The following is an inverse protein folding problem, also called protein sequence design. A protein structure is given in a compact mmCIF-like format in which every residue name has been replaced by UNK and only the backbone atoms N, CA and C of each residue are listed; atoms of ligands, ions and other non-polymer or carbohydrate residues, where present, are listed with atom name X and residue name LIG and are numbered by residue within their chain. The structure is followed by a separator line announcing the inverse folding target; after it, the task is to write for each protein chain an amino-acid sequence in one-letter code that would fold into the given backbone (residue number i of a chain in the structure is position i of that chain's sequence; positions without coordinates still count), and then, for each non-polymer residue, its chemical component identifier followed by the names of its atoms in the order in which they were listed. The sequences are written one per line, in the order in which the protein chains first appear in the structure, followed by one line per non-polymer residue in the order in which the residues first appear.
data_IF_308748469642
#
_entry.id   IF_308748469642
#
_cell.length_a   1.000
_cell.length_b   1.000
_cell.length_c   1.000
_cell.angle_alpha   90.00
_cell.angle_beta   90.00
_cell.angle_gamma   90.00
#
_symmetry.space_group_name_H-M   'P 1'
#
loop_
_entity.id
_entity.type
_entity.pdbx_description
1 polymer ?
#
# COMPACT_ATOMS: atom_id res chain seq x y z
N UNK A 1 26.66 -8.39 -8.33
CA UNK A 1 27.13 -9.44 -8.95
C UNK A 1 28.93 -9.49 -9.11
N UNK A 2 28.78 -11.03 -8.54
CA UNK A 2 30.47 -10.75 -8.68
C UNK A 2 30.84 -11.20 -10.46
N UNK A 3 31.45 -11.39 -11.21
CA UNK A 3 31.80 -11.72 -12.83
C UNK A 3 31.48 -12.62 -13.06
N UNK A 4 31.32 -14.00 -12.19
CA UNK A 4 31.17 -15.25 -12.47
C UNK A 4 29.72 -15.08 -12.03
N UNK A 5 28.63 -14.81 -11.54
CA UNK A 5 27.62 -14.51 -11.29
C UNK A 5 27.37 -15.84 -9.98
N UNK A 6 28.35 -16.05 -9.46
CA UNK A 6 28.44 -17.23 -8.21
C UNK A 6 27.99 -16.63 -7.21
N UNK A 7 28.14 -15.40 -6.92
CA UNK A 7 27.92 -14.12 -5.74
C UNK A 7 27.17 -13.30 -5.67
N UNK A 8 26.18 -12.85 -5.19
CA UNK A 8 25.93 -11.55 -5.20
C UNK A 8 25.57 -10.53 -3.37
N UNK A 9 25.45 -9.14 -3.29
CA UNK A 9 25.53 -8.84 -1.93
C UNK A 9 24.39 -7.61 -2.81
N UNK A 10 23.32 -7.66 -1.68
CA UNK A 10 22.04 -6.79 -2.08
C UNK A 10 21.39 -6.31 -0.79
N UNK A 11 20.34 -5.16 -0.50
CA UNK A 11 19.56 -4.87 0.44
C UNK A 11 18.49 -5.87 0.26
N UNK A 12 17.72 -6.48 1.93
CA UNK A 12 16.99 -7.12 2.14
C UNK A 12 16.23 -6.20 3.13
N UNK A 13 14.77 -6.02 2.71
CA UNK A 13 13.40 -5.65 3.70
C UNK A 13 12.53 -6.55 4.09
N UNK A 14 12.28 -6.62 4.89
CA UNK A 14 11.09 -7.37 5.46
C UNK A 14 9.93 -6.95 5.80
N UNK A 15 9.08 -7.32 6.47
CA UNK A 15 7.66 -6.89 6.97
C UNK A 15 8.09 -6.12 8.30
N UNK A 16 9.16 -6.63 8.62
CA UNK A 16 9.64 -6.23 10.25
C UNK A 16 10.83 -6.16 10.65
N UNK A 17 11.63 -5.60 9.54
CA UNK A 17 13.07 -5.47 9.71
C UNK A 17 13.11 -4.45 8.29
N UNK A 18 14.35 -3.23 8.85
CA UNK A 18 14.48 -2.36 7.38
C UNK A 18 15.68 -3.21 6.75
N UNK A 19 16.21 -2.41 5.91
CA UNK A 19 17.24 -2.88 4.72
C UNK A 19 18.01 -2.90 5.40
N UNK A 20 18.90 -4.19 5.68
CA UNK A 20 19.85 -4.76 5.57
C UNK A 20 20.92 -5.11 4.47
N UNK A 21 22.17 -5.77 4.68
CA UNK A 21 23.21 -6.31 3.86
C UNK A 21 23.42 -7.74 3.55
N UNK A 22 22.81 -8.13 2.67
CA UNK A 22 22.61 -9.91 3.01
C UNK A 22 24.08 -9.74 1.56
N UNK A 23 24.68 -11.33 1.45
CA UNK A 23 25.20 -11.92 1.14
C UNK A 23 24.75 -13.29 0.54
N UNK A 24 24.64 -13.17 -0.95
CA UNK A 24 23.98 -14.77 -1.51
C UNK A 24 25.54 -15.36 -1.97
N UNK A 25 25.30 -16.68 -2.25
CA UNK A 25 26.90 -17.51 -2.85
C UNK A 25 25.71 -18.38 -3.39
N UNK A 26 26.43 -19.07 -4.48
CA UNK A 26 25.55 -20.87 -5.21
C UNK A 26 26.37 -21.84 -3.86
N UNK A 27 25.58 -22.30 -3.54
CA UNK A 27 25.31 -23.50 -3.10
C UNK A 27 25.60 -23.15 -1.69
N UNK A 28 25.03 -21.96 -1.08
CA UNK A 28 25.18 -21.95 0.61
C UNK A 28 24.05 -20.93 0.99
N UNK A 29 23.76 -21.00 2.04
CA UNK A 29 22.95 -20.38 2.84
C UNK A 29 23.40 -18.96 2.73
N UNK A 30 22.15 -17.89 2.21
CA UNK A 30 22.71 -16.82 2.40
C UNK A 30 22.72 -16.13 3.65
N UNK A 31 23.59 -15.19 4.02
CA UNK A 31 24.31 -14.55 5.09
C UNK A 31 23.76 -12.92 5.45
N UNK A 32 23.08 -12.74 6.28
CA UNK A 32 23.15 -11.55 6.27
C UNK A 32 24.08 -10.50 6.81
N UNK A 33 24.75 -9.81 6.84
CA UNK A 33 26.43 -9.28 7.34
C UNK A 33 26.32 -8.24 7.80
N UNK A 34 25.19 -6.95 8.26
CA UNK A 34 24.55 -6.09 9.06
C UNK A 34 23.72 -6.22 9.90
N UNK A 35 23.53 -5.29 10.78
CA UNK A 35 22.69 -5.59 12.04
C UNK A 35 22.19 -4.07 11.97
N UNK A 36 22.37 -3.12 11.36
CA UNK A 36 22.46 -2.09 11.88
C UNK A 36 20.74 -1.06 12.66
N UNK A 37 20.09 -1.92 12.63
CA UNK A 37 18.80 -1.58 12.95
C UNK A 37 18.02 -2.34 13.77
N UNK A 38 19.09 -3.54 14.37
CA UNK A 38 18.41 -4.52 15.06
C UNK A 38 17.74 -4.14 16.57
N UNK A 39 19.03 -3.04 17.17
CA UNK A 39 19.16 -2.94 18.43
C UNK A 39 17.51 -2.01 18.53
N UNK A 40 17.15 -0.70 17.64
CA UNK A 40 16.20 -0.48 17.59
C UNK A 40 15.01 -1.20 17.87
N UNK A 41 15.23 -1.84 16.67
CA UNK A 41 14.02 -2.75 16.44
C UNK A 41 12.96 -3.77 16.86
N UNK A 42 14.18 -4.01 17.75
CA UNK A 42 14.01 -4.84 19.57
C UNK A 42 13.23 -4.49 20.39
N UNK A 43 13.10 -3.30 20.18
CA UNK A 43 12.61 -2.13 21.45
C UNK A 43 11.03 -1.38 21.03
N UNK A 44 10.35 -2.02 19.78
CA UNK A 44 9.40 -2.16 18.88
C UNK A 44 8.47 -3.03 18.84
N UNK A 45 7.31 -2.58 19.06
CA UNK A 45 6.43 -3.67 18.56
C UNK A 45 5.99 -3.83 17.36
N UNK A 46 6.52 -4.55 16.40
CA UNK A 46 6.43 -4.15 14.78
C UNK A 46 5.32 -5.21 14.45
N UNK A 47 4.53 -5.25 13.49
CA UNK A 47 3.26 -5.99 13.05
C UNK A 47 3.48 -6.00 11.96
N UNK A 48 3.22 -7.46 11.47
CA UNK A 48 3.92 -7.93 10.25
C UNK A 48 2.29 -7.59 9.21
N UNK A 49 1.86 -7.64 8.23
CA UNK A 49 0.86 -7.51 7.31
C UNK A 49 0.57 -9.17 6.79
N UNK A 50 -1.16 -9.02 6.99
CA UNK A 50 -1.69 -10.07 5.94
C UNK A 50 -2.11 -10.25 5.01
N UNK A 51 -1.52 -11.23 4.00
CA UNK A 51 -1.98 -10.41 2.86
C UNK A 51 -3.06 -11.14 2.68
N UNK A 52 -4.06 -10.96 1.93
CA UNK A 52 -5.61 -11.14 1.52
C UNK A 52 -5.85 -11.09 -0.37
N UNK A 53 -6.17 -11.66 -1.40
CA UNK A 53 -6.97 -11.45 -1.99
C UNK A 53 -8.05 -11.85 -2.31
N UNK A 54 -9.09 -10.97 -3.43
CA UNK A 54 -10.27 -11.48 -3.64
C UNK A 54 -10.95 -11.20 -5.08
N UNK A 55 -11.85 -11.26 -5.31
CA UNK A 55 -12.40 -11.36 -7.01
C UNK A 55 -12.94 -10.37 -6.77
N UNK A 56 -12.90 -8.90 -7.63
CA UNK A 56 -13.59 -8.29 -8.40
C UNK A 56 -14.74 -8.40 -8.77
N UNK A 57 -15.99 -7.37 -9.13
CA UNK A 57 -16.81 -7.60 -9.20
C UNK A 57 -16.68 -7.81 -11.14
N UNK A 58 -15.91 -7.54 -11.58
CA UNK A 58 -15.50 -8.26 -13.18
C UNK A 58 -14.38 -9.34 -13.42
N UNK A 59 -14.42 -10.28 -12.31
CA UNK A 59 -13.68 -11.32 -12.47
C UNK A 59 -12.03 -11.62 -12.21
N UNK A 60 -11.82 -9.97 -11.88
CA UNK A 60 -9.90 -9.76 -11.69
C UNK A 60 -10.08 -10.61 -10.02
N UNK A 61 -8.26 -10.57 -9.96
CA UNK A 61 -7.89 -10.39 -8.84
C UNK A 61 -7.62 -9.27 -8.02
N UNK A 62 -7.66 -8.82 -6.79
CA UNK A 62 -6.88 -7.74 -6.63
C UNK A 62 -6.25 -8.14 -5.02
N UNK A 63 -4.75 -7.67 -5.28
CA UNK A 63 -4.25 -8.29 -3.66
C UNK A 63 -4.20 -7.33 -2.93
N UNK A 64 -4.28 -7.12 -1.39
CA UNK A 64 -4.35 -6.48 -0.13
C UNK A 64 -3.70 -7.09 0.37
N UNK A 65 -3.67 -6.45 1.87
CA UNK A 65 -2.96 -6.59 3.41
C UNK A 65 -3.86 -5.99 3.77
N UNK A 66 -3.70 -6.38 5.34
CA UNK A 66 -3.95 -5.73 6.49
C UNK A 66 -3.20 -6.05 7.82
N UNK A 67 -3.08 -5.03 8.14
CA UNK A 67 -2.21 -4.81 9.26
C UNK A 67 -2.78 -4.82 10.94
N UNK A 68 -2.82 -5.55 11.90
CA UNK A 68 -3.37 -5.13 13.21
C UNK A 68 -2.63 -4.67 14.12
N UNK A 69 -2.80 -3.91 15.28
CA UNK A 69 -2.34 -3.48 16.44
C UNK A 69 -1.81 -4.48 16.74
N UNK A 70 -0.79 -4.72 17.56
CA UNK A 70 -0.50 -5.68 17.67
C UNK A 70 -0.70 -6.20 19.15
N UNK A 71 -0.77 -7.71 19.42
CA UNK A 71 -1.68 -8.49 20.33
C UNK A 71 -3.46 -7.75 20.22
N UNK A 72 -3.89 -7.94 19.62
CA UNK A 72 -5.26 -7.60 19.57
C UNK A 72 -5.98 -7.39 18.85
N UNK A 73 -5.74 -9.01 17.77
CA UNK A 73 -6.76 -9.95 17.17
C UNK A 73 -8.18 -9.60 17.06
N UNK A 74 -8.35 -10.13 18.56
CA UNK A 74 -9.90 -10.50 18.89
C UNK A 74 -11.16 -9.60 19.25
N UNK A 75 -10.34 -8.26 18.94
CA UNK A 75 -11.71 -7.47 19.33
C UNK A 75 -11.74 -6.52 17.67
N UNK A 76 -13.26 -5.88 17.88
CA UNK A 76 -13.31 -4.67 16.77
C UNK A 76 -12.39 -3.49 16.93
N UNK A 77 -11.71 -3.64 15.66
CA UNK A 77 -10.53 -2.33 15.22
C UNK A 77 -11.36 -1.12 14.40
N UNK A 78 -10.67 0.65 14.86
CA UNK A 78 -11.19 1.19 13.80
C UNK A 78 -10.10 0.97 12.50
N UNK A 79 -10.49 1.51 11.74
CA UNK A 79 -9.69 0.96 10.07
C UNK A 79 -9.17 2.28 9.36
N UNK A 80 -8.33 2.19 8.38
CA UNK A 80 -7.39 3.07 8.35
C UNK A 80 -7.27 2.39 6.79
N UNK A 81 -8.18 3.03 5.83
CA UNK A 81 -7.63 2.23 4.11
C UNK A 81 -6.35 3.64 3.88
N UNK A 82 -5.42 3.01 3.14
CA UNK A 82 -4.26 3.44 2.64
C UNK A 82 -4.18 3.38 1.64
N UNK A 83 -4.11 4.71 0.66
CA UNK A 83 -4.39 4.50 -0.86
C UNK A 83 -2.76 5.00 -1.32
N UNK A 84 -1.87 4.21 -1.95
CA UNK A 84 -0.50 5.01 -2.76
C UNK A 84 -0.83 5.44 -3.91
N UNK A 85 0.64 6.32 -3.86
CA UNK A 85 0.56 7.20 -5.19
C UNK A 85 1.09 6.72 -6.55
N UNK A 86 1.42 7.31 -7.43
CA UNK A 86 1.66 7.12 -9.16
C UNK A 86 0.72 7.50 -9.48
N UNK A 87 -0.59 6.55 -10.14
CA UNK A 87 -0.84 5.28 -9.87
C UNK A 87 0.08 4.22 -9.98
N UNK A 88 1.01 4.17 -11.15
CA UNK A 88 1.96 2.99 -11.32
C UNK A 88 3.15 3.07 -10.88
N UNK A 89 2.71 3.10 -9.02
CA UNK A 89 3.43 1.85 -8.61
C UNK A 89 2.75 0.93 -7.68
N UNK A 90 3.35 0.31 -6.65
CA UNK A 90 2.86 -1.05 -6.20
C UNK A 90 3.06 -0.59 -4.69
N UNK A 91 2.43 -1.44 -3.43
CA UNK A 91 2.30 -1.52 -2.45
C UNK A 91 2.77 -3.29 -2.24
N UNK A 92 3.49 -3.59 -0.78
CA UNK A 92 3.99 -5.06 -0.83
C UNK A 92 4.03 -5.13 1.01
N UNK A 93 5.24 -5.72 1.16
CA UNK A 93 5.13 -6.67 2.60
C UNK A 93 6.10 -5.90 3.48
N UNK A 94 6.74 -4.51 2.34
CA UNK A 94 7.89 -3.73 2.91
C UNK A 94 7.73 -3.21 4.30
N UNK A 95 8.47 -3.17 5.65
CA UNK A 95 8.27 -1.90 6.97
C UNK A 95 7.59 -0.56 6.42
N UNK A 96 6.95 -0.03 6.31
CA UNK A 96 6.41 0.90 6.34
C UNK A 96 6.14 1.78 7.02
N UNK A 97 6.81 2.74 7.57
CA UNK A 97 6.96 3.17 9.43
C UNK A 97 5.31 4.25 9.47
N UNK A 98 4.88 4.61 8.27
CA UNK A 98 3.40 5.33 8.79
C UNK A 98 2.14 4.48 9.17
N UNK A 99 2.69 3.36 8.43
CA UNK A 99 1.86 1.94 9.18
C UNK A 99 1.39 1.28 10.20
N UNK A 100 2.83 1.29 10.89
CA UNK A 100 3.28 0.96 11.80
C UNK A 100 2.77 1.90 13.38
N UNK A 101 2.91 2.99 13.05
CA UNK A 101 2.61 4.24 13.90
C UNK A 101 1.38 3.86 13.91
N UNK A 102 0.24 3.90 13.39
CA UNK A 102 -1.20 3.94 12.88
C UNK A 102 -1.74 2.79 13.42
N UNK A 103 -0.76 0.98 13.06
CA UNK A 103 -1.05 0.24 14.03
C UNK A 103 -0.89 0.02 15.38
N UNK A 104 0.39 0.73 16.09
CA UNK A 104 0.87 1.03 17.21
C UNK A 104 -0.68 2.03 17.96
N UNK A 105 -1.17 3.00 17.50
CA UNK A 105 -2.31 3.91 17.71
C UNK A 105 -3.80 2.57 17.71
N UNK A 106 -3.69 1.93 17.26
CA UNK A 106 -4.74 1.13 17.70
C UNK A 106 -6.17 0.87 16.56
N UNK A 107 -5.08 1.37 15.38
CA UNK A 107 -6.07 1.15 13.83
C UNK A 107 -5.64 -0.40 13.24
N UNK A 108 -6.34 -1.11 12.58
CA UNK A 108 -6.11 -1.90 11.62
C UNK A 108 -5.99 -0.84 10.01
N UNK A 109 -4.62 -1.23 9.71
CA UNK A 109 -3.92 -0.23 8.62
C UNK A 109 -4.31 -0.88 7.69
N UNK A 110 -5.32 -1.48 6.35
CA UNK A 110 -5.31 -1.68 5.20
C UNK A 110 -5.06 -1.19 3.91
N UNK A 111 -4.74 -2.31 2.34
CA UNK A 111 -3.93 -1.49 1.64
C UNK A 111 -4.23 -2.14 0.27
N UNK A 112 -4.23 -2.03 -0.90
CA UNK A 112 -4.37 -3.16 -2.08
C UNK A 112 -4.00 -1.98 -3.17
N UNK A 113 -3.46 -2.95 -3.82
CA UNK A 113 -2.64 -2.64 -5.87
C UNK A 113 -3.98 -2.53 -6.24
N UNK A 114 -4.92 -1.44 -6.36
CA UNK A 114 -5.97 -1.49 -7.51
C UNK A 114 -5.59 -1.64 -8.94
N UNK A 115 -6.31 -1.59 -9.81
CA UNK A 115 -5.74 -1.26 -11.15
C UNK A 115 -5.10 -0.06 -11.47
N UNK A 116 -4.12 -0.01 -12.45
CA UNK A 116 -2.79 0.93 -12.52
C UNK A 116 -2.08 0.39 -11.92
N UNK A 117 -2.07 -0.28 -10.39
CA UNK A 117 -0.91 -0.46 -9.84
C UNK A 117 0.20 -1.08 -11.03
N UNK A 118 1.57 -0.94 -10.75
CA UNK A 118 2.72 -1.94 -11.07
C UNK A 118 2.48 -3.11 -10.65
N UNK A 119 3.74 -3.92 -11.24
CA UNK A 119 3.86 -5.62 -10.90
C UNK A 119 3.31 -6.50 -11.52
N UNK A 120 1.99 -5.92 -12.06
CA UNK A 120 0.37 -7.39 -12.55
C UNK A 120 0.81 -7.16 -13.86
N UNK A 121 1.59 -6.79 -15.05
CA UNK A 121 1.83 -6.90 -16.25
C UNK A 121 1.07 -5.35 -16.83
N UNK A 122 1.64 -4.94 -17.80
CA UNK A 122 1.05 -3.71 -18.88
C UNK A 122 -0.22 -3.29 -19.17
N UNK A 123 -0.89 -5.01 -19.04
CA UNK A 123 -2.44 -4.79 -18.75
C UNK A 123 -3.13 -3.98 -17.46
N UNK A 124 -2.97 -4.60 -16.59
CA UNK A 124 -3.62 -4.19 -15.20
C UNK A 124 -2.75 -2.22 -15.31
N UNK A 125 -1.58 -2.31 -15.15
CA UNK A 125 -1.22 -0.78 -15.02
C UNK A 125 -1.56 0.29 -16.13
N UNK A 126 -1.82 -0.32 -17.03
CA UNK A 126 -2.76 0.89 -17.90
C UNK A 126 -4.04 0.98 -18.13
N UNK A 127 -4.66 0.00 -17.41
CA UNK A 127 -6.03 -0.55 -17.24
C UNK A 127 -7.13 1.27 -16.49
N UNK A 128 -6.30 2.00 -16.16
CA UNK A 128 -6.98 3.01 -15.96
C UNK A 128 -6.57 4.45 -16.63
N UNK A 129 -5.35 4.20 -17.53
CA UNK A 129 -5.02 5.48 -18.17
C UNK A 129 -6.64 6.03 -19.06
N UNK A 130 -6.83 7.50 -18.86
CA UNK A 130 -7.76 8.15 -19.38
C UNK A 130 -9.19 7.91 -18.75
N UNK A 131 -9.19 7.19 -17.47
CA UNK A 131 -10.28 7.10 -16.51
C UNK A 131 -9.85 6.50 -15.42
N UNK A 132 -9.14 7.60 -14.54
CA UNK A 132 -9.15 7.41 -13.43
C UNK A 132 -10.01 8.02 -12.36
N UNK A 133 -10.67 7.36 -11.31
CA UNK A 133 -11.26 7.23 -10.81
C UNK A 133 -12.81 6.88 -10.67
N UNK A 134 -12.85 5.44 -12.34
CA UNK A 134 -13.47 4.52 -12.19
C UNK A 134 -13.30 3.31 -11.60
N UNK A 135 -12.61 2.05 -12.41
CA UNK A 135 -12.13 1.09 -12.25
C UNK A 135 -11.31 0.78 -10.71
N UNK A 136 -10.22 1.84 -10.74
CA UNK A 136 -9.30 1.87 -9.60
C UNK A 136 -10.02 2.31 -8.18
N UNK A 137 -11.22 3.01 -8.16
CA UNK A 137 -12.16 3.35 -7.32
C UNK A 137 -13.19 2.21 -6.56
N UNK A 138 -13.45 1.79 -7.62
CA UNK A 138 -14.48 0.42 -7.55
C UNK A 138 -13.69 -0.39 -7.39
N UNK A 139 -12.51 -1.29 -7.54
CA UNK A 139 -11.43 -2.07 -6.62
C UNK A 139 -11.49 -1.74 -5.24
N UNK A 140 -11.02 -0.14 -5.29
CA UNK A 140 -11.13 0.00 -3.44
C UNK A 140 -12.33 -0.07 -2.72
N UNK A 141 -13.56 0.54 -3.26
CA UNK A 141 -14.66 0.10 -2.66
C UNK A 141 -14.81 -1.30 -2.31
N UNK A 142 -15.06 -1.88 -3.47
CA UNK A 142 -14.78 -3.82 -3.02
C UNK A 142 -13.85 -4.38 -2.10
N UNK A 143 -12.95 -3.99 -2.17
CA UNK A 143 -11.95 -4.27 -1.42
C UNK A 143 -12.16 -4.04 0.46
N UNK A 144 -12.78 -2.45 0.31
CA UNK A 144 -13.38 -2.16 1.86
C UNK A 144 -14.39 -3.11 2.13
N UNK A 145 -15.54 -3.35 1.13
CA UNK A 145 -16.69 -4.42 1.09
C UNK A 145 -16.08 -5.64 1.89
N UNK A 146 -14.92 -6.07 1.07
CA UNK A 146 -14.25 -7.72 1.27
C UNK A 146 -13.46 -7.24 2.78
N UNK A 147 -13.06 -6.82 3.06
CA UNK A 147 -12.46 -5.86 4.58
C UNK A 147 -12.87 -5.93 5.62
N UNK A 148 -14.17 -5.01 5.84
CA UNK A 148 -15.32 -5.02 6.90
C UNK A 148 -16.07 -6.46 6.91
N UNK A 149 -16.28 -7.58 6.06
CA UNK A 149 -17.00 -8.54 6.05
C UNK A 149 -16.21 -9.18 6.65
N UNK A 150 -15.17 -9.64 6.50
CA UNK A 150 -13.73 -10.95 6.46
C UNK A 150 -12.63 -10.72 7.85
N UNK A 151 -12.76 -9.36 8.16
CA UNK A 151 -12.02 -8.90 9.36
C UNK A 151 -12.90 -8.39 10.31
N UNK A 152 -12.31 -8.12 11.53
CA UNK A 152 -12.74 -7.32 12.94
C UNK A 152 -12.69 -6.22 12.63
N UNK A 153 -13.51 -5.74 12.07
CA UNK A 153 -13.22 -3.69 11.98
C UNK A 153 -15.03 -3.53 12.15
N UNK A 154 -14.25 -2.27 12.57
CA UNK A 154 -15.70 -1.23 13.19
C UNK A 154 -16.41 -0.66 12.31
N UNK A 155 -17.04 -1.16 11.53
CA UNK A 155 -17.42 -0.41 10.12
C UNK A 155 -17.87 1.06 10.81
N UNK A 156 -18.35 1.34 12.19
CA UNK A 156 -18.81 2.92 11.81
C UNK A 156 -17.35 3.70 12.19
N UNK A 157 -15.68 3.55 12.32
CA UNK A 157 -15.06 3.90 12.25
C UNK A 157 -13.71 3.12 11.76
N UNK A 158 -14.08 4.16 10.51
CA UNK A 158 -12.96 3.47 9.01
C UNK A 158 -12.92 5.03 8.45
N UNK A 159 -11.59 5.39 8.66
CA UNK A 159 -10.71 6.18 7.93
C UNK A 159 -10.33 6.09 6.23
N UNK A 160 -10.07 6.83 5.36
CA UNK A 160 -9.28 6.79 4.35
C UNK A 160 -8.18 8.03 3.82
N UNK A 161 -6.35 7.52 3.77
CA UNK A 161 -6.01 8.52 3.39
C UNK A 161 -5.27 8.05 1.83
N UNK A 162 -4.38 9.09 1.69
CA UNK A 162 -3.43 8.58 0.63
C UNK A 162 -2.84 9.62 0.52
N UNK A 163 -1.28 9.48 -0.49
CA UNK A 163 -0.50 10.70 -1.13
C UNK A 163 -0.70 10.77 -2.68
N UNK A 164 -0.39 12.23 -2.97
CA UNK A 164 -0.71 12.37 -4.52
C UNK A 164 -1.27 11.78 -5.04
N UNK A 165 -1.33 10.89 -6.39
CA UNK A 165 -2.93 9.56 -6.92
C UNK A 165 -3.17 9.74 -5.78
N UNK A 166 -2.76 8.84 -4.44
CA UNK A 166 -3.89 8.22 -3.01
C UNK A 166 -4.91 9.31 -2.90
N UNK A 167 -3.71 10.68 -2.89
CA UNK A 167 -4.67 11.82 -2.52
C UNK A 167 -5.38 12.17 -3.67
N UNK A 168 -5.74 12.16 -4.57
CA UNK A 168 -6.63 12.32 -5.67
C UNK A 168 -7.58 11.32 -5.53
N UNK A 169 -7.70 10.23 -5.03
CA UNK A 169 -8.08 9.16 -4.96
C UNK A 169 -9.16 9.63 -3.46
N UNK A 170 -8.42 9.66 -2.16
CA UNK A 170 -8.89 10.37 -1.25
C UNK A 170 -9.79 11.32 -1.56
N UNK A 171 -9.94 12.08 -2.13
CA UNK A 171 -10.47 13.29 -3.14
C UNK A 171 -11.84 12.75 -3.39
N UNK A 172 -11.91 11.86 -4.18
CA UNK A 172 -12.47 11.38 -5.04
C UNK A 172 -13.97 10.26 -4.15
N UNK A 173 -13.23 9.58 -3.70
CA UNK A 173 -13.86 9.25 -2.60
C UNK A 173 -14.77 9.99 -1.75
N UNK A 174 -14.39 10.30 -0.91
CA UNK A 174 -15.25 11.41 0.05
C UNK A 174 -16.35 12.18 -0.74
N UNK A 175 -15.87 12.93 -2.44
CA UNK A 175 -17.12 13.64 -3.45
C UNK A 175 -18.24 11.80 -3.35
N UNK A 176 -17.89 10.96 -3.52
CA UNK A 176 -18.83 9.79 -4.51
C UNK A 176 -19.14 9.06 -3.02
N UNK A 177 -19.28 9.26 -1.96
CA UNK A 177 -19.40 8.26 -0.74
C UNK A 177 -19.23 8.50 0.68
N UNK A 178 -20.73 8.96 1.69
CA UNK A 178 -20.44 8.77 3.30
C UNK A 178 -19.69 7.71 3.66
N UNK A 179 -19.27 6.79 3.19
CA UNK A 179 -18.67 5.65 3.56
C UNK A 179 -17.54 5.89 5.21
N UNK A 180 -16.80 6.32 4.57
CA UNK A 180 -15.61 6.51 5.65
C UNK A 180 -15.85 8.10 6.22
N UNK A 181 -15.65 7.94 8.02
CA UNK A 181 -15.93 8.73 8.90
C UNK A 181 -15.01 9.67 8.62
N UNK A 182 -13.83 9.72 8.34
CA UNK A 182 -12.40 10.21 8.33
C UNK A 182 -11.62 10.54 7.25
N UNK A 183 -11.27 11.39 6.92
CA UNK A 183 -10.24 11.64 5.70
C UNK A 183 -9.08 11.92 5.87
N UNK A 184 -7.93 11.71 5.87
CA UNK A 184 -6.46 12.93 5.06
C UNK A 184 -5.99 12.74 3.94
N UNK A 185 -5.73 13.65 3.24
CA UNK A 185 -5.65 13.92 1.75
C UNK A 185 -4.49 14.21 2.30
N UNK A 186 -2.92 13.92 1.50
CA UNK A 186 -1.70 14.29 1.08
C UNK A 186 -1.40 14.39 0.11
N UNK A 187 -0.60 15.57 -0.13
CA UNK A 187 0.16 16.10 -1.21
C UNK A 187 -0.89 16.23 -2.46
N UNK A 188 -2.18 16.13 -2.63
CA UNK A 188 -2.95 15.50 -3.22
C UNK A 188 -2.82 16.38 -4.72
N UNK A 189 -3.46 15.50 -6.38
CA UNK A 189 -3.43 16.14 -7.41
C UNK A 189 -5.33 16.74 -6.80
N UNK A 190 -5.71 18.22 -6.75
CA UNK A 190 -6.84 18.40 -6.48
C UNK A 190 -7.76 19.25 -7.53
N UNK A 191 -6.68 19.30 -8.47
CA UNK A 191 -7.20 19.89 -9.87
C UNK A 191 -6.52 19.51 -11.21
N UNK A 192 -7.18 18.58 -12.13
CA UNK A 192 -6.11 18.56 -13.00
C UNK A 192 -5.12 19.47 -13.88
N UNK A 193 -6.21 20.40 -14.68
CA UNK A 193 -5.82 21.33 -15.21
C UNK A 193 -4.51 22.28 -14.82
N UNK A 194 -5.01 22.83 -13.26
CA UNK A 194 -4.05 23.61 -12.24
C UNK A 194 -2.62 22.45 -12.80
N UNK A 195 -2.67 21.18 -12.05
CA UNK A 195 -1.70 19.72 -12.01
C UNK A 195 -1.11 20.34 -13.59
N UNK A 196 -1.42 20.14 -14.74
CA UNK A 196 -0.55 20.44 -16.10
C UNK A 196 0.10 21.34 -15.90
N UNK A 197 -0.41 22.63 -15.39
CA UNK A 197 0.27 24.05 -15.93
C UNK A 197 1.12 24.26 -14.60
N UNK A 198 1.15 23.68 -13.53
CA UNK A 198 2.15 24.44 -12.30
C UNK A 198 2.87 22.96 -11.83
N UNK A 199 2.60 22.33 -12.14
CA UNK A 199 3.66 20.65 -11.86
C UNK A 199 4.66 20.23 -13.01
N UNK A 200 5.98 19.98 -12.79
CA UNK A 200 7.09 19.28 -13.15
C UNK A 200 6.67 18.65 -14.20
N UNK A 201 5.32 17.67 -13.61
CA UNK A 201 4.99 15.88 -14.43
C UNK A 201 3.55 15.98 -14.75
N UNK A 202 3.17 17.17 -14.72
CA UNK A 202 1.98 17.35 -14.63
C UNK A 202 1.53 17.30 -16.73
N UNK A 203 2.57 17.90 -17.53
CA UNK A 203 1.82 17.46 -18.13
C UNK A 203 2.39 16.26 -19.14
N UNK A 204 2.63 15.29 -18.49
CA UNK A 204 2.60 13.58 -18.67
C UNK A 204 1.41 12.95 -17.98
N UNK A 205 0.64 13.31 -17.41
CA UNK A 205 -0.69 12.75 -16.70
C UNK A 205 -1.60 13.12 -17.72
N UNK A 206 -1.39 14.40 -18.53
CA UNK A 206 -3.05 14.30 -19.81
C UNK A 206 -2.29 13.83 -20.96
N UNK A 207 -1.20 12.80 -21.04
CA UNK A 207 -0.92 11.87 -22.33
C UNK A 207 -1.26 10.33 -22.07
N UNK A 208 -1.58 10.33 -20.74
CA UNK A 208 -2.36 9.04 -19.93
C UNK A 208 -3.66 8.52 -19.51
#
# INVERSE_FOLDING_TARGET
YSADHTTASYTQTTPTHLSEVHLWREGRPEKQLTKFNNTRLSRLHITAPEHFSFKASDGMNVDGWIMFPPNSRKQKHPAILQIHGGPRTAYGIGLVHEFQLLAAQGFAVYYINPRGSSSYGEDWTCAVAGHYGERDYADIMEATDYVLKKYPIDRKRVGVTGGSYGGFMTNWIVGHTNRFKAACTQRCISNWVSFFGTSDIGWRFSQE
#
